data_IF_024689238906
#
_entry.id   IF_024689238906
#
_cell.length_a   1.000
_cell.length_b   1.000
_cell.length_c   1.000
_cell.angle_alpha   90.00
_cell.angle_beta   90.00
_cell.angle_gamma   90.00
#
_symmetry.space_group_name_H-M   'P 1'
#
loop_
_entity.id
_entity.type
_entity.pdbx_description
1 polymer ?
#
# COMPACT_ATOMS: atom_id res chain seq x y z
N UNK A 1 -46.57 -3.54 27.73
CA UNK A 1 -46.04 -3.25 26.19
C UNK A 1 -44.73 -2.17 26.51
N UNK A 2 -43.41 -2.68 26.77
CA UNK A 2 -42.59 -1.39 26.81
C UNK A 2 -42.23 -1.24 25.26
N UNK A 3 -42.55 -0.19 24.49
CA UNK A 3 -42.31 -0.01 23.20
C UNK A 3 -40.46 0.30 23.49
N UNK A 4 -39.84 -0.29 22.16
CA UNK A 4 -38.66 -0.13 22.21
C UNK A 4 -38.49 1.38 21.13
N UNK A 5 -38.01 2.10 21.95
CA UNK A 5 -37.25 3.28 21.04
C UNK A 5 -35.73 2.88 20.41
N UNK A 6 -35.86 2.32 19.26
CA UNK A 6 -34.61 2.64 18.69
C UNK A 6 -34.15 3.91 18.18
N UNK A 7 -33.04 3.97 19.26
CA UNK A 7 -32.09 5.12 19.35
C UNK A 7 -32.04 5.19 17.37
N UNK A 8 -32.20 5.78 16.71
CA UNK A 8 -31.81 6.53 15.35
C UNK A 8 -30.41 6.31 14.98
N UNK A 9 -29.47 5.09 14.71
CA UNK A 9 -28.44 5.45 14.33
C UNK A 9 -27.84 6.59 13.85
N UNK A 10 -26.94 7.49 13.86
CA UNK A 10 -26.65 8.59 13.13
C UNK A 10 -26.02 8.11 12.28
N UNK A 11 -26.12 7.84 11.44
CA UNK A 11 -25.22 7.16 9.94
C UNK A 11 -24.19 8.09 10.05
N UNK A 12 -22.96 7.98 10.53
CA UNK A 12 -21.92 8.53 9.99
C UNK A 12 -20.75 7.75 10.45
N UNK A 13 -20.58 6.82 9.06
CA UNK A 13 -19.34 6.01 8.84
C UNK A 13 -17.91 6.81 9.34
N UNK A 14 -17.81 5.95 10.36
CA UNK A 14 -16.20 6.72 10.58
C UNK A 14 -15.71 4.92 10.33
N UNK A 15 -14.22 5.37 9.23
CA UNK A 15 -13.04 3.77 9.22
C UNK A 15 -11.93 4.39 9.83
N UNK A 16 -10.93 3.71 10.28
CA UNK A 16 -9.53 3.82 10.30
C UNK A 16 -8.96 3.08 9.83
N UNK A 17 -7.51 3.31 9.27
CA UNK A 17 -6.13 2.55 9.64
C UNK A 17 -5.04 2.57 10.58
N UNK A 18 -4.71 2.21 11.61
CA UNK A 18 -3.97 1.86 12.43
C UNK A 18 -2.64 1.25 12.43
N UNK A 19 -1.75 1.47 12.08
CA UNK A 19 -0.78 0.73 11.77
C UNK A 19 0.28 0.80 13.05
N UNK A 20 1.20 -0.17 12.76
CA UNK A 20 2.26 -0.29 13.76
C UNK A 20 3.46 0.44 13.59
N UNK A 21 4.23 1.91 14.06
CA UNK A 21 5.41 2.14 13.48
C UNK A 21 6.68 0.74 13.42
N UNK A 22 6.40 -0.39 13.28
CA UNK A 22 7.85 -1.22 13.71
C UNK A 22 8.45 -1.53 12.21
N UNK A 23 8.06 -0.57 11.51
CA UNK A 23 8.62 -0.81 10.14
C UNK A 23 8.25 -0.39 8.51
N UNK A 24 7.79 -0.31 7.31
CA UNK A 24 7.42 0.13 6.53
C UNK A 24 5.90 -0.17 6.44
N UNK A 25 5.12 0.65 5.64
CA UNK A 25 4.15 0.24 5.25
C UNK A 25 4.06 -1.14 4.34
N UNK A 26 3.13 -2.21 4.84
CA UNK A 26 3.24 -3.44 3.85
C UNK A 26 1.98 -3.56 3.17
N UNK A 27 1.82 -4.32 2.29
CA UNK A 27 1.34 -4.06 0.69
C UNK A 27 -0.22 -4.49 1.58
N UNK A 28 -0.21 -5.82 2.44
CA UNK A 28 -1.34 -5.84 3.19
C UNK A 28 -2.08 -5.03 3.98
N UNK A 29 -1.17 -4.11 4.82
CA UNK A 29 -1.77 -2.94 5.85
C UNK A 29 -2.11 -1.59 4.69
N UNK A 30 -1.58 -1.58 2.95
CA UNK A 30 -2.28 -0.85 2.48
C UNK A 30 -3.40 -1.00 1.67
N UNK A 31 -3.19 -2.16 1.55
CA UNK A 31 -4.77 -2.81 1.07
C UNK A 31 -5.98 -2.30 2.10
N UNK A 32 -5.66 -2.68 3.37
CA UNK A 32 -6.53 -2.32 3.88
C UNK A 32 -6.61 -0.61 4.63
N UNK A 33 -6.03 -0.34 4.81
CA UNK A 33 -5.77 1.15 4.28
C UNK A 33 -7.04 2.20 3.34
N UNK A 34 -6.47 1.55 1.98
CA UNK A 34 -7.10 1.62 0.69
C UNK A 34 -8.90 1.10 0.99
N UNK A 35 -9.00 -0.08 1.87
CA UNK A 35 -10.48 -0.22 2.02
C UNK A 35 -11.10 0.61 3.01
N UNK A 36 -10.25 0.33 3.59
CA UNK A 36 -10.82 1.86 4.94
C UNK A 36 -11.52 3.03 4.90
N UNK A 37 -10.26 3.70 3.78
CA UNK A 37 -10.69 4.81 2.93
C UNK A 37 -11.26 5.19 2.39
N UNK A 38 -11.55 4.19 1.45
CA UNK A 38 -12.38 3.72 0.17
C UNK A 38 -14.34 3.49 0.56
N UNK A 39 -14.44 2.99 1.34
CA UNK A 39 -15.70 2.20 2.20
C UNK A 39 -16.37 3.93 3.11
N UNK A 40 -15.20 4.36 3.64
CA UNK A 40 -16.07 5.68 4.37
C UNK A 40 -16.22 6.71 3.18
N UNK A 41 -15.20 6.85 2.14
CA UNK A 41 -15.51 8.04 1.06
C UNK A 41 -17.14 7.80 -0.03
N UNK A 42 -17.17 6.18 -0.26
CA UNK A 42 -18.57 5.84 -0.62
C UNK A 42 -19.66 6.32 -0.31
N UNK A 43 -19.24 6.30 1.37
CA UNK A 43 -20.78 6.60 2.23
C UNK A 43 -20.66 7.92 2.74
N UNK A 44 -19.76 8.89 2.28
CA UNK A 44 -19.86 10.33 2.30
C UNK A 44 -19.55 10.75 4.10
N UNK A 45 -18.30 9.56 4.87
CA UNK A 45 -18.37 9.26 6.19
C UNK A 45 -16.83 9.89 6.37
N UNK A 46 -15.92 9.75 7.65
CA UNK A 46 -14.50 10.22 7.99
C UNK A 46 -13.71 8.90 7.94
N UNK A 47 -12.57 9.12 7.57
CA UNK A 47 -11.53 8.22 7.67
C UNK A 47 -10.08 8.55 8.46
N UNK A 48 -9.72 7.97 9.49
CA UNK A 48 -8.91 8.98 10.63
C UNK A 48 -7.49 7.16 10.47
N UNK A 49 -5.91 8.40 11.08
CA UNK A 49 -4.98 8.16 10.37
C UNK A 49 -4.81 7.54 12.34
N UNK A 50 -4.80 6.77 12.71
CA UNK A 50 -3.87 6.23 14.20
C UNK A 50 -2.66 5.51 13.96
N UNK A 51 -1.62 5.66 14.66
CA UNK A 51 -0.25 5.30 14.90
C UNK A 51 -0.18 4.64 16.53
N UNK A 52 0.00 3.38 16.17
CA UNK A 52 -0.24 2.36 17.17
C UNK A 52 1.30 1.76 18.01
N UNK A 53 1.78 3.00 18.32
CA UNK A 53 3.31 2.88 19.01
C UNK A 53 3.91 2.36 20.68
N UNK A 54 2.49 1.62 21.00
CA UNK A 54 2.44 1.28 22.17
C UNK A 54 4.05 0.10 22.34
N UNK A 55 4.34 -0.44 21.49
CA UNK A 55 5.48 -0.59 21.45
C UNK A 55 6.61 -0.32 20.99
N UNK A 56 7.26 0.86 22.21
CA UNK A 56 8.24 1.42 22.67
C UNK A 56 9.34 1.33 21.81
N UNK A 57 9.79 0.07 22.14
CA UNK A 57 11.14 -0.64 21.92
C UNK A 57 11.53 -0.85 20.38
N UNK A 58 10.22 -0.93 18.94
CA UNK A 58 9.94 -1.52 18.02
C UNK A 58 9.43 -0.06 17.27
N UNK A 59 9.12 1.23 17.69
CA UNK A 59 8.57 2.13 17.05
C UNK A 59 9.67 2.80 17.01
N UNK A 60 9.81 3.46 15.60
CA UNK A 60 10.75 4.69 15.09
C UNK A 60 10.15 6.08 14.45
N UNK A 61 10.60 7.04 15.13
CA UNK A 61 9.89 8.07 13.49
C UNK A 61 9.99 7.71 12.27
N UNK A 62 11.19 7.28 11.78
CA UNK A 62 11.28 6.94 10.35
C UNK A 62 10.32 6.21 9.87
N UNK A 63 9.92 5.11 10.60
CA UNK A 63 9.15 4.21 10.51
C UNK A 63 7.15 5.03 10.24
N UNK A 64 7.03 5.89 10.76
CA UNK A 64 6.21 6.76 10.75
C UNK A 64 5.95 7.75 10.01
N UNK A 65 7.07 8.24 9.18
CA UNK A 65 7.14 9.23 8.15
C UNK A 65 7.04 8.16 6.87
N UNK A 66 7.48 6.96 6.97
CA UNK A 66 7.79 5.94 5.34
C UNK A 66 6.20 5.89 5.66
N UNK A 67 5.13 5.29 6.68
CA UNK A 67 3.68 5.32 6.49
C UNK A 67 2.83 6.56 6.18
N UNK A 68 3.59 7.58 6.34
CA UNK A 68 3.24 9.28 5.66
C UNK A 68 2.98 9.11 4.68
N UNK A 69 4.58 8.78 3.81
CA UNK A 69 4.76 9.56 2.71
C UNK A 69 4.16 7.96 1.49
N UNK A 70 3.57 6.68 2.33
CA UNK A 70 3.26 5.94 1.71
C UNK A 70 1.63 5.95 1.53
N UNK A 71 1.18 6.57 2.35
CA UNK A 71 -0.22 7.05 2.40
C UNK A 71 -0.65 8.33 1.40
N UNK A 72 0.52 9.01 1.55
CA UNK A 72 0.27 10.89 0.61
C UNK A 72 0.41 9.99 -0.48
N UNK A 73 1.27 9.27 -1.21
CA UNK A 73 1.78 8.58 -2.50
C UNK A 73 0.60 7.96 -2.89
N UNK A 74 -0.06 6.94 -2.15
CA UNK A 74 -1.61 6.25 -2.48
C UNK A 74 -2.39 7.24 -2.76
N UNK A 75 -2.84 8.12 -2.32
CA UNK A 75 -3.75 9.23 -2.10
C UNK A 75 -4.61 9.35 -1.56
N UNK A 76 -4.26 8.45 -0.28
CA UNK A 76 -5.30 8.15 0.58
C UNK A 76 -4.97 8.99 2.36
N UNK A 77 -5.90 10.52 1.65
CA UNK A 77 -6.10 11.66 2.37
C UNK A 77 -6.99 10.82 3.79
N UNK A 78 -6.41 11.67 4.69
CA UNK A 78 -7.23 11.11 6.46
C UNK A 78 -7.58 12.51 6.83
N UNK A 79 -9.15 12.36 7.69
CA UNK A 79 -9.88 13.65 7.79
C UNK A 79 -9.21 13.87 9.15
N UNK A 80 -9.14 12.87 9.69
CA UNK A 80 -8.22 12.99 11.58
C UNK A 80 -7.39 12.55 11.89
N UNK A 81 -6.63 12.81 12.67
CA UNK A 81 -4.70 11.83 12.58
C UNK A 81 -3.88 12.76 12.13
N UNK A 82 -2.41 12.54 12.48
CA UNK A 82 -2.09 11.18 12.79
C UNK A 82 -2.64 10.81 14.38
N UNK A 83 -2.94 10.42 15.28
CA UNK A 83 -3.08 10.48 16.46
C UNK A 83 -2.66 9.26 16.80
N UNK A 84 -1.66 9.21 18.26
CA UNK A 84 -0.65 8.76 18.59
C UNK A 84 -0.96 8.13 20.31
N UNK A 85 -1.22 6.76 19.83
CA UNK A 85 -1.49 5.94 21.28
C UNK A 85 -0.91 6.41 22.77
N UNK A 86 0.78 6.44 22.13
CA UNK A 86 1.29 7.72 23.46
C UNK A 86 1.05 8.61 24.41
N UNK A 87 0.33 8.95 23.20
CA UNK A 87 -0.31 10.61 23.89
C UNK A 87 -1.11 10.44 24.85
N UNK A 88 -2.13 9.33 24.38
CA UNK A 88 -3.29 8.70 25.24
C UNK A 88 -3.01 8.09 26.56
N UNK A 89 -1.75 8.26 27.13
CA UNK A 89 -1.72 6.97 28.01
C UNK A 89 -2.22 7.34 29.33
N UNK A 90 -3.09 8.74 29.87
CA UNK A 90 -3.91 9.34 30.58
C UNK A 90 -5.30 9.10 30.55
N UNK A 91 -5.96 8.67 29.02
CA UNK A 91 -7.30 8.60 28.56
C UNK A 91 -7.14 6.59 29.02
N UNK A 92 -6.32 5.96 28.45
CA UNK A 92 -6.48 4.74 29.07
C UNK A 92 -6.21 4.19 30.55
N UNK A 93 -5.81 5.22 31.66
CA UNK A 93 -5.41 5.09 32.63
C UNK A 93 -7.03 5.36 33.42
N UNK A 94 -7.64 6.15 33.36
CA UNK A 94 -9.42 6.78 33.37
C UNK A 94 -9.99 5.38 33.47
N UNK A 95 -9.54 5.18 32.23
CA UNK A 95 -10.71 3.95 31.55
C UNK A 95 -10.13 2.41 32.56
N UNK A 96 -8.93 2.34 32.34
CA UNK A 96 -8.58 1.12 33.41
C UNK A 96 -9.34 1.22 34.99
N UNK A 97 -8.89 2.63 35.56
CA UNK A 97 -9.26 2.72 36.70
C UNK A 97 -11.20 2.80 37.15
N UNK A 98 -11.77 3.32 36.03
CA UNK A 98 -13.23 3.11 35.87
C UNK A 98 -13.22 1.18 35.54
N UNK A 99 -12.27 0.56 35.00
CA UNK A 99 -12.83 -0.77 34.86
C UNK A 99 -12.85 -1.48 36.23
N UNK A 100 -11.08 -1.49 36.65
CA UNK A 100 -10.99 -1.87 38.18
C UNK A 100 -11.91 -1.58 39.47
N UNK A 101 -12.81 -0.18 39.48
CA UNK A 101 -14.32 -0.01 40.41
C UNK A 101 -15.31 -0.65 40.05
N UNK A 102 -15.81 -0.74 38.17
CA UNK A 102 -16.51 -1.79 38.29
C UNK A 102 -16.35 -2.85 38.31
N UNK A 103 -15.20 -3.37 38.59
CA UNK A 103 -14.92 -5.41 39.32
C UNK A 103 -14.79 -5.74 37.59
N UNK A 104 -14.97 -5.05 36.68
CA UNK A 104 -14.31 -5.62 35.22
C UNK A 104 -13.28 -6.03 34.75
N UNK A 105 -12.33 -4.66 35.63
CA UNK A 105 -10.30 -5.52 35.46
C UNK A 105 -10.14 -6.02 36.77
N UNK A 106 -9.04 -6.40 37.00
CA UNK A 106 -8.37 -6.47 38.47
C UNK A 106 -6.97 -6.66 38.46
N UNK A 107 -6.04 -6.63 39.56
CA UNK A 107 -4.94 -6.62 39.68
C UNK A 107 -4.48 -8.11 39.30
N UNK A 108 -3.30 -8.55 38.94
CA UNK A 108 -2.64 -9.83 38.85
C UNK A 108 -0.84 -9.65 39.43
N UNK A 109 -0.54 -10.33 40.12
CA UNK A 109 0.46 -10.49 40.87
C UNK A 109 1.45 -11.74 40.28
N UNK A 110 0.57 -12.20 39.37
CA UNK A 110 1.47 -13.43 38.64
C UNK A 110 2.91 -12.79 38.46
N UNK A 111 4.28 -13.78 38.46
CA UNK A 111 5.50 -13.60 38.26
C UNK A 111 5.32 -14.63 36.47
N UNK A 112 6.56 -13.97 35.53
CA UNK A 112 6.10 -15.06 34.39
C UNK A 112 6.92 -16.06 34.49
N UNK A 113 7.38 -16.89 36.16
CA UNK A 113 7.85 -17.65 36.22
C UNK A 113 6.31 -18.74 36.40
N UNK A 114 6.08 -17.83 37.28
CA UNK A 114 4.23 -18.21 37.61
C UNK A 114 3.72 -19.06 36.68
N UNK A 115 3.24 -17.85 35.51
CA UNK A 115 2.62 -18.00 34.29
C UNK A 115 3.03 -19.25 33.82
N UNK A 116 4.39 -19.28 33.59
CA UNK A 116 5.43 -20.34 32.34
C UNK A 116 5.45 -21.96 33.20
N UNK A 117 5.41 -22.39 35.17
CA UNK A 117 4.87 -23.26 35.38
C UNK A 117 3.43 -23.83 35.29
N UNK A 118 2.70 -22.84 35.85
CA UNK A 118 1.12 -22.87 35.63
C UNK A 118 0.52 -23.70 34.18
N UNK A 119 1.53 -22.75 32.52
CA UNK A 119 1.40 -23.82 31.06
C UNK A 119 1.93 -25.33 31.12
N UNK A 120 3.44 -24.97 31.68
CA UNK A 120 3.74 -26.44 32.08
C UNK A 120 2.90 -27.71 32.57
N UNK A 121 2.15 -27.14 33.76
CA UNK A 121 1.03 -27.83 34.64
C UNK A 121 -0.34 -28.47 33.69
N UNK A 122 -0.48 -28.01 32.63
CA UNK A 122 -1.54 -27.67 32.49
C UNK A 122 -1.23 -28.45 30.86
N UNK A 123 -0.40 -28.03 30.16
CA UNK A 123 0.51 -29.12 28.80
C UNK A 123 0.16 -30.72 29.57
N UNK A 124 1.12 -30.88 30.55
CA UNK A 124 1.44 -32.42 31.50
C UNK A 124 -0.02 -32.95 31.23
N UNK A 125 -1.13 -32.03 31.63
CA UNK A 125 -2.14 -32.73 32.12
C UNK A 125 -3.05 -32.66 30.81
N UNK A 126 -2.69 -32.37 29.35
CA UNK A 126 -3.00 -32.35 28.45
C UNK A 126 -4.59 -31.09 27.83
N UNK A 127 -4.32 -30.24 28.52
CA UNK A 127 -4.82 -29.06 28.96
C UNK A 127 -4.25 -28.08 28.02
N UNK A 128 -5.65 -27.25 27.54
CA UNK A 128 -5.48 -25.48 26.75
C UNK A 128 -4.20 -24.57 27.44
N UNK A 129 -3.41 -24.40 27.00
CA UNK A 129 -2.53 -23.08 27.63
C UNK A 129 -3.03 -22.26 27.85
N UNK A 130 -3.47 -21.56 29.35
CA UNK A 130 -4.34 -20.17 29.70
C UNK A 130 -4.06 -19.86 30.75
N UNK A 131 -4.26 -18.68 31.30
CA UNK A 131 -4.35 -18.09 32.49
C UNK A 131 -5.37 -18.72 33.27
N UNK A 132 -5.48 -19.25 34.55
CA UNK A 132 -6.22 -20.23 35.42
C UNK A 132 -7.31 -18.79 36.33
N UNK A 133 -6.49 -17.82 36.06
CA UNK A 133 -7.97 -16.84 36.76
C UNK A 133 -6.95 -17.09 38.43
N UNK A 134 -6.15 -17.17 38.85
CA UNK A 134 -5.50 -17.11 40.06
C UNK A 134 -5.85 -16.10 40.91
N UNK A 135 -5.55 -14.59 40.29
CA UNK A 135 -6.02 -13.23 40.96
C UNK A 135 -7.35 -13.08 40.56
N UNK A 136 -8.25 -13.46 39.89
CA UNK A 136 -9.39 -12.84 39.54
C UNK A 136 -10.26 -13.38 40.98
N UNK A 137 -10.98 -12.18 41.35
CA UNK A 137 -11.37 -11.94 42.50
C UNK A 137 -12.79 -12.92 42.12
N UNK A 138 -13.36 -13.58 42.82
CA UNK A 138 -14.96 -14.53 42.96
C UNK A 138 -15.58 -14.97 44.36
N UNK A 139 -16.86 -14.85 44.32
CA UNK A 139 -17.30 -14.89 45.41
C UNK A 139 -17.00 -16.33 46.36
N UNK A 140 -16.33 -15.69 47.39
CA UNK A 140 -15.73 -16.85 48.10
C UNK A 140 -14.54 -17.31 47.81
N UNK A 141 -14.11 -16.62 47.08
CA UNK A 141 -12.27 -17.31 47.15
C UNK A 141 -11.62 -16.14 47.59
N UNK A 142 -10.64 -16.83 48.11
CA UNK A 142 -9.44 -16.27 49.28
C UNK A 142 -8.34 -16.38 47.95
N UNK A 143 -7.92 -14.80 47.63
CA UNK A 143 -6.92 -14.33 46.66
C UNK A 143 -5.63 -14.94 47.68
N UNK A 144 -4.62 -15.15 46.64
CA UNK A 144 -3.09 -15.13 47.32
C UNK A 144 -2.56 -14.29 48.32
N UNK A 145 -1.92 -14.07 49.14
CA UNK A 145 -1.11 -12.97 49.71
C UNK A 145 0.15 -12.48 48.61
N UNK A 146 -0.35 -10.76 48.33
CA UNK A 146 0.65 -10.34 47.42
C UNK A 146 1.60 -10.31 48.06
N UNK A 147 2.68 -10.65 46.95
CA UNK A 147 4.28 -10.82 46.90
C UNK A 147 5.03 -9.58 47.09
N UNK A 148 6.16 -9.21 47.99
CA UNK A 148 6.87 -8.19 48.06
C UNK A 148 7.21 -7.80 46.91
N UNK A 149 7.64 -6.74 46.64
CA UNK A 149 8.18 -5.84 45.25
C UNK A 149 7.73 -6.18 44.30
N UNK A 150 6.39 -7.04 43.94
CA UNK A 150 6.14 -7.49 42.46
C UNK A 150 5.12 -6.47 42.41
N UNK A 151 5.59 -6.20 41.34
CA UNK A 151 4.19 -4.45 40.07
C UNK A 151 3.17 -5.64 39.58
N UNK A 152 1.50 -5.37 39.82
CA UNK A 152 1.22 -5.87 39.47
C UNK A 152 0.87 -5.43 37.80
N UNK A 153 0.27 -6.35 36.65
CA UNK A 153 -0.80 -6.13 35.50
C UNK A 153 -2.10 -6.29 35.72
N UNK A 154 -2.54 -5.39 34.79
CA UNK A 154 -4.20 -5.55 35.08
C UNK A 154 -4.88 -6.76 33.85
N UNK A 155 -5.89 -7.28 34.20
CA UNK A 155 -7.07 -7.77 33.15
C UNK A 155 -7.89 -7.94 33.49
N UNK A 156 -8.53 -7.44 32.07
CA UNK A 156 -9.75 -7.56 32.01
C UNK A 156 -10.37 -9.37 32.55
N UNK A 157 -11.54 -8.75 33.71
CA UNK A 157 -12.17 -10.05 33.71
C UNK A 157 -13.11 -10.43 32.78
N UNK A 158 -12.51 -11.57 31.49
CA UNK A 158 -13.77 -12.36 30.84
C UNK A 158 -14.53 -12.41 31.37
N UNK A 159 -16.15 -12.57 31.00
CA UNK A 159 -17.19 -13.42 30.82
C UNK A 159 -16.83 -14.99 30.92
N UNK A 160 -17.80 -15.55 31.73
CA UNK A 160 -17.00 -16.92 31.95
C UNK A 160 -18.08 -17.82 31.12
N UNK A 161 -19.22 -17.31 30.85
CA UNK A 161 -20.22 -18.42 30.42
C UNK A 161 -20.75 -17.62 29.28
N UNK A 162 -21.53 -18.04 28.60
CA UNK A 162 -21.89 -17.69 27.41
C UNK A 162 -21.11 -17.77 25.85
N UNK A 163 -21.75 -16.84 24.79
CA UNK A 163 -20.95 -17.14 23.98
C UNK A 163 -20.59 -15.46 23.02
N UNK A 164 -19.34 -15.04 22.50
CA UNK A 164 -18.92 -14.34 21.55
C UNK A 164 -19.77 -14.34 20.49
N UNK A 165 -20.97 -13.62 18.99
CA UNK A 165 -21.10 -13.87 18.37
C UNK A 165 -21.27 -12.45 17.55
N UNK A 166 -20.72 -12.72 16.39
CA UNK A 166 -20.47 -10.61 16.17
C UNK A 166 -20.89 -11.41 14.04
N UNK A 167 -21.63 -10.53 13.33
CA UNK A 167 -21.56 -10.87 11.84
C UNK A 167 -20.02 -10.48 11.32
N UNK A 168 -19.04 -10.84 10.69
CA UNK A 168 -18.21 -10.23 10.01
C UNK A 168 -18.28 -10.12 8.32
N UNK A 169 -18.08 -8.74 7.94
CA UNK A 169 -18.38 -8.31 6.87
C UNK A 169 -17.72 -8.90 5.61
N UNK A 170 -16.72 -9.95 5.87
CA UNK A 170 -16.27 -10.42 4.56
C UNK A 170 -16.21 -12.21 5.51
N UNK A 171 -16.17 -12.78 6.49
CA UNK A 171 -15.95 -13.72 6.58
C UNK A 171 -17.70 -14.36 7.13
N UNK A 172 -18.46 -13.61 7.26
CA UNK A 172 -19.85 -13.94 7.54
C UNK A 172 -20.25 -13.97 9.09
N UNK A 173 -21.00 -14.80 9.70
CA UNK A 173 -21.38 -14.95 11.05
C UNK A 173 -20.19 -15.95 11.41
N UNK A 174 -19.37 -15.40 13.10
CA UNK A 174 -18.12 -16.12 14.11
C UNK A 174 -19.03 -16.27 15.42
N UNK A 175 -18.84 -17.60 15.66
CA UNK A 175 -18.95 -17.50 17.36
C UNK A 175 -17.74 -18.30 18.09
N UNK A 176 -17.87 -17.28 19.24
CA UNK A 176 -16.75 -18.23 19.92
C UNK A 176 -16.67 -18.25 21.39
N UNK A 177 -17.19 -19.32 22.29
CA UNK A 177 -17.62 -19.35 23.37
C UNK A 177 -16.31 -18.68 24.39
N UNK A 178 -17.11 -18.11 25.70
CA UNK A 178 -16.02 -17.38 26.66
C UNK A 178 -15.23 -18.24 27.64
N UNK A 179 -15.58 -19.05 27.56
CA UNK A 179 -14.63 -20.48 28.07
C UNK A 179 -14.00 -20.75 27.70
N UNK A 180 -13.19 -20.56 26.25
CA UNK A 180 -12.35 -20.67 25.19
C UNK A 180 -11.07 -19.07 25.22
N UNK A 181 -12.19 -18.47 26.07
CA UNK A 181 -10.80 -16.97 26.11
C UNK A 181 -10.97 -16.84 27.48
N UNK A 182 -9.70 -16.54 27.88
CA UNK A 182 -9.17 -16.33 28.93
C UNK A 182 -8.66 -14.65 29.54
N UNK A 183 -8.71 -14.24 30.72
CA UNK A 183 -8.26 -13.01 31.31
C UNK A 183 -7.50 -12.21 30.78
N UNK A 184 -7.18 -11.68 29.44
CA UNK A 184 -6.41 -11.15 29.20
C UNK A 184 -5.85 -10.01 29.55
N UNK A 185 -4.31 -9.70 29.60
CA UNK A 185 -3.33 -8.19 30.40
C UNK A 185 -3.85 -7.63 29.18
N UNK A 186 -4.56 -5.93 29.98
CA UNK A 186 -4.75 -5.16 29.43
C UNK A 186 -4.10 -4.05 29.78
N UNK A 187 -3.00 -4.03 30.81
CA UNK A 187 -2.01 -2.87 31.45
C UNK A 187 -0.69 -3.92 31.71
N UNK A 188 0.33 -3.75 30.87
CA UNK A 188 1.55 -4.21 31.80
C UNK A 188 2.06 -3.55 32.81
N UNK A 189 2.96 -4.25 33.79
CA UNK A 189 3.32 -3.47 35.01
C UNK A 189 4.37 -2.19 34.77
N UNK A 190 4.63 -1.61 33.40
CA UNK A 190 5.20 -0.58 33.54
C UNK A 190 3.96 0.76 33.05
N UNK A 191 2.72 0.13 33.39
CA UNK A 191 1.53 1.42 32.84
C UNK A 191 1.40 1.27 31.78
N UNK A 192 1.71 0.81 30.83
CA UNK A 192 1.26 0.94 29.34
C UNK A 192 0.14 -0.21 28.89
N UNK A 193 -0.62 0.72 28.21
CA UNK A 193 -1.30 -0.92 27.88
C UNK A 193 -0.85 -1.63 26.32
N UNK A 194 -1.69 -2.94 26.52
CA UNK A 194 -1.56 -3.71 25.41
C UNK A 194 -2.15 -3.70 24.25
N UNK A 195 -2.15 -3.78 23.04
CA UNK A 195 -2.76 -3.89 22.00
C UNK A 195 -4.20 -3.64 21.99
N UNK A 196 -5.12 -4.69 22.20
CA UNK A 196 -5.91 -5.22 22.48
C UNK A 196 -7.42 -4.05 23.52
N UNK A 197 -6.31 -3.37 24.69
CA UNK A 197 -7.01 -2.75 25.19
C UNK A 197 -6.71 -1.20 24.47
N UNK A 198 -5.82 -0.55 23.95
CA UNK A 198 -5.66 0.27 23.28
C UNK A 198 -6.80 0.08 22.03
N UNK A 199 -6.19 -0.32 21.40
CA UNK A 199 -7.66 -0.32 20.14
C UNK A 199 -8.87 -0.33 20.76
N UNK A 200 -9.78 -0.86 21.51
CA UNK A 200 -11.11 -0.55 22.10
C UNK A 200 -11.01 0.64 22.45
N UNK A 201 -10.44 1.09 23.16
CA UNK A 201 -10.58 2.50 23.81
C UNK A 201 -10.54 3.70 23.21
N UNK A 202 -9.99 3.24 21.84
CA UNK A 202 -9.40 4.01 20.88
C UNK A 202 -10.64 4.32 19.97
N UNK A 203 -10.87 3.16 19.38
CA UNK A 203 -12.52 3.06 18.36
C UNK A 203 -13.33 3.46 18.81
N UNK A 204 -13.93 3.37 20.46
CA UNK A 204 -14.92 3.79 21.07
C UNK A 204 -14.28 5.45 21.26
N UNK A 205 -13.45 5.91 21.49
CA UNK A 205 -13.16 7.73 21.66
C UNK A 205 -13.64 8.21 20.41
N UNK A 206 -13.02 7.23 19.18
CA UNK A 206 -12.87 8.19 18.14
C UNK A 206 -14.25 7.71 17.17
N UNK A 207 -15.40 6.70 17.95
CA UNK A 207 -16.83 6.65 17.58
C UNK A 207 -16.07 5.82 16.08
N UNK A 208 -15.60 4.88 16.07
CA UNK A 208 -15.04 4.02 14.73
C UNK A 208 -16.56 2.78 15.08
N UNK A 209 -16.92 3.33 13.72
CA UNK A 209 -18.00 2.49 13.13
C UNK A 209 -18.16 1.10 12.45
N UNK A 210 -16.95 0.88 11.82
CA UNK A 210 -16.26 -0.60 10.90
C UNK A 210 -14.77 -0.24 11.04
N UNK A 211 -14.67 -1.35 11.00
CA UNK A 211 -12.93 -1.69 11.79
C UNK A 211 -12.70 -3.22 10.45
N UNK A 212 -11.82 -2.47 9.30
CA UNK A 212 -11.08 -3.75 8.38
C UNK A 212 -10.10 -3.46 9.03
N UNK A 213 -9.37 -4.98 9.02
CA UNK A 213 -8.14 -5.32 9.36
C UNK A 213 -7.75 -7.21 8.64
N UNK A 214 -6.55 -7.25 8.81
CA UNK A 214 -6.25 -8.43 8.74
C UNK A 214 -7.11 -9.44 9.36
N UNK A 215 -7.25 -10.64 8.91
CA UNK A 215 -7.53 -12.08 9.39
C UNK A 215 -6.33 -12.55 10.27
N UNK A 216 -5.62 -12.38 10.82
CA UNK A 216 -4.88 -12.88 11.75
C UNK A 216 -5.41 -12.11 12.94
N UNK A 217 -6.29 -11.26 13.05
CA UNK A 217 -6.92 -10.59 14.07
C UNK A 217 -8.43 -11.12 14.56
N UNK A 218 -8.61 -12.07 13.92
CA UNK A 218 -10.24 -12.34 14.32
C UNK A 218 -9.79 -13.16 15.84
N UNK A 219 -8.90 -13.69 15.88
CA UNK A 219 -9.03 -14.45 17.66
C UNK A 219 -8.47 -12.95 18.38
N UNK A 220 -8.61 -12.12 17.97
CA UNK A 220 -8.73 -11.12 18.97
C UNK A 220 -10.18 -10.50 19.26
N UNK A 221 -10.45 -10.47 18.47
CA UNK A 221 -12.19 -9.68 18.30
C UNK A 221 -13.16 -10.63 19.46
N UNK A 222 -13.08 -11.50 20.00
CA UNK A 222 -13.59 -11.69 21.12
C UNK A 222 -13.82 -10.61 22.23
N UNK A 223 -12.08 -11.02 22.42
CA UNK A 223 -11.93 -9.77 23.75
C UNK A 223 -12.09 -8.63 24.01
N UNK A 224 -11.95 -7.63 22.13
CA UNK A 224 -12.50 -6.74 22.37
C UNK A 224 -14.01 -6.40 22.22
N UNK A 225 -15.15 -7.08 21.63
CA UNK A 225 -16.20 -7.28 22.09
C UNK A 225 -16.74 -7.40 23.41
N UNK A 226 -16.23 -8.09 23.93
CA UNK A 226 -16.37 -8.12 25.65
C UNK A 226 -16.16 -7.04 26.30
N UNK A 227 -15.06 -6.40 25.74
CA UNK A 227 -14.42 -5.29 26.79
C UNK A 227 -14.92 -3.84 25.89
N UNK A 228 -15.98 -3.58 24.72
CA UNK A 228 -16.84 -3.23 24.11
C UNK A 228 -18.10 -3.44 25.16
N UNK A 229 -18.26 -4.32 25.41
CA UNK A 229 -19.30 -4.82 26.32
C UNK A 229 -19.73 -3.68 27.78
N UNK A 230 -18.15 -4.69 28.29
CA UNK A 230 -18.11 -3.90 29.57
C UNK A 230 -17.92 -2.47 30.13
N UNK A 231 -17.57 -1.72 28.84
CA UNK A 231 -17.70 -0.46 28.88
C UNK A 231 -18.69 0.72 28.59
N UNK A 232 -19.49 -0.46 28.25
CA UNK A 232 -20.97 -0.48 27.57
C UNK A 232 -21.14 0.74 26.47
N UNK A 233 -20.12 0.87 25.77
CA UNK A 233 -19.54 1.32 24.54
C UNK A 233 -19.83 0.56 23.01
N UNK A 234 -20.73 1.48 22.07
CA UNK A 234 -21.15 0.68 20.71
C UNK A 234 -19.96 0.53 20.16
N UNK A 235 -20.14 -0.79 19.52
CA UNK A 235 -19.82 -2.17 19.01
C UNK A 235 -19.82 -1.77 17.48
N UNK A 236 -18.64 -1.43 16.93
CA UNK A 236 -17.78 -1.19 15.30
C UNK A 236 -18.00 -2.89 15.21
N UNK A 237 -18.62 -2.40 13.53
CA UNK A 237 -18.80 -3.62 12.51
C UNK A 237 -17.27 -3.81 12.35
N UNK A 238 -16.85 -5.34 12.23
CA UNK A 238 -15.58 -6.17 12.02
C UNK A 238 -16.12 -6.66 10.55
N UNK A 239 -14.55 -6.54 9.85
CA UNK A 239 -14.45 -7.28 8.51
C UNK A 239 -12.74 -7.38 8.08
N UNK A 240 -12.83 -8.86 8.77
CA UNK A 240 -11.33 -9.23 8.49
C UNK A 240 -10.95 -10.02 7.41
N UNK A 241 -10.51 -9.01 7.00
CA UNK A 241 -9.69 -9.32 4.99
C UNK A 241 -8.52 -10.32 5.36
N UNK A 242 -8.68 -11.66 4.15
CA UNK A 242 -7.58 -12.54 3.74
C UNK A 242 -6.35 -12.00 4.07
N UNK A 243 -4.99 -12.94 4.34
CA UNK A 243 -3.94 -12.44 3.78
C UNK A 243 -3.74 -12.84 2.23
N UNK A 244 -2.44 -12.13 2.08
CA UNK A 244 -2.22 -12.14 0.93
C UNK A 244 -0.87 -12.98 0.71
N UNK A 245 -0.93 -13.93 0.43
CA UNK A 245 -0.03 -14.87 -0.68
C UNK A 245 1.03 -14.28 -1.46
N UNK A 246 2.40 -14.73 -1.78
CA UNK A 246 3.34 -14.72 -2.46
C UNK A 246 3.30 -15.99 -3.41
N UNK A 247 3.83 -15.33 -4.55
CA UNK A 247 3.93 -15.91 -5.62
C UNK A 247 4.27 -17.94 -5.37
N UNK A 248 5.03 -17.85 -4.33
CA UNK A 248 5.01 -19.22 -3.58
C UNK A 248 4.32 -19.87 -3.05
N UNK A 249 2.65 -19.19 -2.88
CA UNK A 249 1.65 -20.04 -2.08
C UNK A 249 1.77 -19.64 -0.73
N UNK A 250 2.71 -19.01 0.10
CA UNK A 250 2.79 -18.83 1.19
C UNK A 250 2.54 -17.12 1.66
N UNK A 251 2.65 -17.17 3.13
CA UNK A 251 2.01 -15.80 3.56
C UNK A 251 3.17 -14.97 2.57
N UNK A 252 2.77 -12.99 2.63
CA UNK A 252 4.07 -12.47 1.90
C UNK A 252 4.39 -11.58 3.03
N UNK A 253 5.77 -12.26 3.32
CA UNK A 253 6.75 -11.48 4.18
C UNK A 253 7.87 -10.80 4.21
N UNK A 254 8.16 -9.81 4.58
CA UNK A 254 9.51 -9.15 4.45
C UNK A 254 10.77 -9.66 4.03
N UNK A 255 11.14 -11.06 4.79
CA UNK A 255 11.59 -12.07 4.02
C UNK A 255 11.25 -13.07 2.91
N UNK A 256 10.27 -12.48 2.07
CA UNK A 256 10.09 -13.01 1.04
C UNK A 256 9.26 -12.12 -0.35
N UNK A 257 10.27 -10.83 -0.61
CA UNK A 257 10.14 -10.41 -1.60
C UNK A 257 8.68 -9.10 -1.06
N UNK A 258 8.20 -9.02 0.09
CA UNK A 258 7.34 -7.67 0.91
C UNK A 258 8.11 -7.06 0.64
N UNK A 259 7.96 -5.95 -0.38
CA UNK A 259 8.66 -4.91 0.13
C UNK A 259 8.16 -3.43 0.38
N UNK A 260 8.51 -2.44 0.84
CA UNK A 260 8.06 -1.31 1.05
C UNK A 260 6.53 -1.15 0.23
N UNK A 261 5.66 0.04 0.08
CA UNK A 261 4.87 0.56 -0.96
C UNK A 261 5.31 1.85 -1.41
N UNK A 262 6.60 2.08 -1.26
CA UNK A 262 7.34 2.86 -1.78
C UNK A 262 8.83 2.73 -2.73
N UNK A 263 8.58 1.68 -2.41
CA UNK A 263 9.82 0.78 -3.33
C UNK A 263 9.13 0.60 -4.82
N UNK A 264 7.46 0.53 -4.35
CA UNK A 264 6.86 0.53 -5.72
C UNK A 264 6.86 2.09 -6.60
N UNK A 265 6.62 2.93 -5.64
CA UNK A 265 6.98 4.76 -6.16
C UNK A 265 8.31 4.53 -6.93
N UNK A 266 9.75 4.01 -6.30
CA UNK A 266 10.92 4.11 -6.63
C UNK A 266 11.38 3.61 -7.91
N UNK A 267 10.42 2.70 -7.93
CA UNK A 267 10.37 1.27 -9.41
C UNK A 267 9.48 2.00 -10.36
N UNK A 268 8.95 3.27 -10.19
CA UNK A 268 8.22 3.79 -11.52
C UNK A 268 6.50 3.31 -11.88
N UNK A 269 5.81 2.94 -10.55
CA UNK A 269 4.83 2.46 -10.95
C UNK A 269 3.75 3.18 -9.95
N UNK A 270 2.69 3.89 -10.66
CA UNK A 270 1.68 4.95 -10.38
C UNK A 270 0.96 4.60 -9.10
N UNK A 271 0.50 5.54 -8.61
CA UNK A 271 -0.59 5.47 -7.71
C UNK A 271 -1.71 4.99 -8.37
N UNK A 272 -2.04 5.03 -9.05
CA UNK A 272 -3.57 4.38 -9.50
C UNK A 272 -3.30 2.94 -10.02
N UNK A 273 -2.20 2.51 -10.55
CA UNK A 273 -1.97 1.54 -10.53
C UNK A 273 -1.94 0.00 -9.66
N UNK A 274 -1.32 1.12 -8.67
CA UNK A 274 -1.23 0.21 -7.43
C UNK A 274 -2.42 0.17 -6.88
N UNK A 275 -3.56 1.17 -6.19
CA UNK A 275 -4.47 1.38 -5.89
C UNK A 275 -5.19 0.52 -6.89
N UNK A 276 -5.38 0.22 -7.91
CA UNK A 276 -6.82 -0.46 -8.87
C UNK A 276 -5.56 -2.03 -8.44
N UNK A 277 -4.99 -2.39 -8.66
CA UNK A 277 -4.38 -3.98 -8.22
C UNK A 277 -4.60 -4.20 -7.09
N UNK A 278 -4.38 -3.30 -5.91
CA UNK A 278 -4.56 -3.89 -4.71
C UNK A 278 -6.07 -3.58 -4.13
N UNK A 279 -7.14 -3.10 -4.68
CA UNK A 279 -8.00 -3.14 -4.81
C UNK A 279 -8.67 -4.58 -5.17
N UNK A 280 -8.45 -4.86 -6.30
CA UNK A 280 -8.47 -6.50 -6.47
C UNK A 280 -8.20 -7.47 -5.85
N UNK A 281 -6.83 -7.63 -4.71
CA UNK A 281 -6.90 -8.67 -4.16
C UNK A 281 -7.56 -8.32 -2.83
N UNK A 282 -8.79 -9.48 -3.31
CA UNK A 282 -9.92 -9.40 -2.22
C UNK A 282 -10.85 -8.87 -2.52
N UNK A 283 -11.19 -7.60 -3.52
CA UNK A 283 -12.51 -7.14 -3.91
C UNK A 283 -12.55 -7.38 -5.45
N UNK A 284 -14.03 -7.39 -6.03
CA UNK A 284 -14.70 -6.98 -7.22
C UNK A 284 -15.91 -6.16 -6.96
N UNK A 285 -16.08 -5.93 -8.63
CA UNK A 285 -16.94 -5.54 -9.42
C UNK A 285 -17.46 -5.81 -10.69
N UNK A 286 -17.85 -6.56 -10.46
CA UNK A 286 -18.31 -7.42 -11.65
C UNK A 286 -16.94 -8.42 -12.46
N UNK A 287 -16.77 -7.99 -13.50
CA UNK A 287 -15.60 -8.14 -14.01
C UNK A 287 -14.55 -7.04 -14.57
N UNK A 288 -14.95 -6.26 -13.91
CA UNK A 288 -14.15 -4.59 -14.34
C UNK A 288 -12.39 -4.67 -13.64
N UNK A 289 -11.73 -5.16 -14.24
CA UNK A 289 -10.00 -5.78 -13.81
C UNK A 289 -9.52 -4.09 -13.64
N UNK A 290 -10.18 -2.94 -14.48
CA UNK A 290 -9.15 -1.72 -14.54
C UNK A 290 -10.33 -0.73 -14.36
N UNK A 291 -9.82 0.23 -13.21
CA UNK A 291 -10.96 1.03 -13.04
C UNK A 291 -9.95 2.44 -12.03
N UNK A 292 -10.67 3.32 -11.81
CA UNK A 292 -9.99 4.62 -11.27
C UNK A 292 -9.93 4.93 -9.81
N UNK A 293 -9.58 5.18 -9.29
CA UNK A 293 -9.83 5.37 -7.72
C UNK A 293 -11.38 6.21 -7.15
N UNK A 294 -11.27 7.02 -8.31
CA UNK A 294 -13.22 7.44 -8.01
C UNK A 294 -14.17 6.54 -8.66
N UNK A 295 -13.80 5.32 -9.42
CA UNK A 295 -15.15 4.54 -9.77
C UNK A 295 -14.46 3.56 -8.72
N UNK A 296 -14.07 3.06 -8.01
CA UNK A 296 -13.44 2.56 -6.69
C UNK A 296 -14.48 3.11 -5.87
N UNK A 297 -14.07 4.33 -5.39
CA UNK A 297 -15.35 4.84 -4.00
C UNK A 297 -17.01 4.91 -4.93
N UNK A 298 -16.76 5.16 -6.04
CA UNK A 298 -18.29 4.67 -6.21
C UNK A 298 -19.02 3.31 -6.25
N UNK A 299 -18.43 2.45 -6.46
CA UNK A 299 -18.57 0.86 -6.16
C UNK A 299 -18.45 0.06 -4.94
N UNK A 300 -17.73 0.69 -3.81
CA UNK A 300 -16.59 -0.10 -3.09
C UNK A 300 -18.14 0.18 -1.43
N UNK A 301 -19.17 -0.48 -1.46
CA UNK A 301 -20.15 -0.62 -0.15
C UNK A 301 -20.10 -1.22 0.71
N UNK A 302 -18.94 -2.14 0.33
CA UNK A 302 -18.03 -3.07 1.33
C UNK A 302 -19.02 -4.67 1.12
N UNK A 303 -19.38 -4.54 0.18
CA UNK A 303 -19.95 -5.87 -0.52
C UNK A 303 -18.95 -6.53 -1.23
N UNK A 304 -19.21 -8.00 -1.87
CA UNK A 304 -18.30 -8.73 -2.59
C UNK A 304 -16.70 -8.65 -1.90
N UNK A 305 -16.36 -8.55 -1.20
CA UNK A 305 -15.46 -8.72 -0.55
C UNK A 305 -14.95 -10.12 -0.24
N UNK A 306 -13.99 -11.19 -0.84
CA UNK A 306 -13.59 -12.41 -1.17
C UNK A 306 -13.39 -12.84 0.20
N UNK A 307 -13.49 -13.96 0.78
CA UNK A 307 -13.19 -14.93 2.08
C UNK A 307 -11.80 -15.60 2.00
N UNK A 308 -11.50 -15.94 0.51
CA UNK A 308 -10.52 -16.53 0.24
C UNK A 308 -9.28 -15.55 0.47
N UNK A 309 -7.73 -15.84 0.68
CA UNK A 309 -6.72 -15.53 0.33
C UNK A 309 -6.56 -15.13 -0.84
N UNK A 310 -6.23 -13.91 -1.38
CA UNK A 310 -5.65 -13.14 -3.20
C UNK A 310 -4.23 -13.74 -2.83
N UNK A 311 -3.56 -14.14 -4.75
CA UNK A 311 -1.85 -14.73 -4.67
C UNK A 311 -1.63 -12.84 -5.21
N UNK A 312 -0.24 -12.62 -4.50
CA UNK A 312 0.17 -11.70 -5.63
C UNK A 312 0.47 -11.94 -6.80
N UNK A 313 0.50 -11.36 -7.89
CA UNK A 313 1.08 -11.59 -9.22
C UNK A 313 1.72 -10.25 -9.97
N UNK A 314 3.23 -10.34 -9.79
CA UNK A 314 3.61 -8.77 -10.45
C UNK A 314 3.51 -8.59 -11.44
N UNK A 315 3.22 -9.65 -12.61
CA UNK A 315 2.96 -9.54 -13.61
C UNK A 315 1.91 -8.96 -13.88
N UNK A 316 1.07 -9.52 -13.44
CA UNK A 316 -0.79 -8.78 -13.36
C UNK A 316 -0.40 -7.18 -13.13
N UNK A 317 -0.28 -7.05 -11.72
CA UNK A 317 0.46 -5.60 -11.30
C UNK A 317 0.92 -4.67 -12.63
N UNK A 318 2.01 -5.07 -13.16
CA UNK A 318 2.85 -4.68 -14.36
C UNK A 318 1.59 -3.91 -15.31
N UNK A 319 1.02 -5.18 -15.69
CA UNK A 319 -0.10 -5.04 -16.83
C UNK A 319 -1.43 -3.58 -16.29
N UNK A 320 -1.41 -4.05 -14.96
CA UNK A 320 -2.84 -2.77 -14.49
C UNK A 320 -1.91 -1.46 -14.63
N UNK A 321 -0.49 -1.20 -14.31
CA UNK A 321 0.09 -0.32 -14.22
C UNK A 321 0.53 -0.12 -15.67
N UNK A 322 0.55 -0.55 -16.67
CA UNK A 322 0.91 0.05 -18.04
C UNK A 322 -0.49 0.80 -18.96
N UNK A 323 -1.79 -0.01 -17.85
CA UNK A 323 -2.33 0.92 -18.78
C UNK A 323 -2.83 2.13 -18.00
N UNK A 324 -2.98 2.13 -16.93
CA UNK A 324 -2.62 3.63 -15.89
C UNK A 324 -1.64 4.37 -16.41
N UNK A 325 -0.30 3.93 -16.61
CA UNK A 325 0.78 4.86 -17.18
C UNK A 325 0.09 5.31 -18.92
N UNK A 326 -0.74 4.52 -19.57
CA UNK A 326 -1.12 5.20 -20.96
C UNK A 326 -2.05 6.22 -21.10
N UNK A 327 -2.95 6.12 -19.66
CA UNK A 327 -4.21 7.11 -19.63
C UNK A 327 -3.09 8.41 -18.53
N UNK A 328 -2.23 8.40 -18.25
CA UNK A 328 -1.49 9.44 -17.29
C UNK A 328 -1.14 10.43 -18.06
N UNK A 329 -1.40 11.93 -17.16
CA UNK A 329 -1.69 13.25 -17.28
C UNK A 329 0.24 13.43 -17.94
N UNK A 330 0.20 13.81 -19.04
CA UNK A 330 2.05 14.00 -20.14
C UNK A 330 2.41 14.82 -19.13
N UNK A 331 1.85 16.02 -18.75
CA UNK A 331 2.63 16.83 -17.81
C UNK A 331 3.34 16.31 -16.30
N UNK A 332 2.20 15.56 -16.14
CA UNK A 332 2.54 15.12 -14.21
C UNK A 332 3.68 14.20 -15.16
N UNK A 333 3.51 13.19 -16.06
CA UNK A 333 4.53 12.18 -16.00
C UNK A 333 5.94 13.10 -16.30
N UNK A 334 5.72 14.29 -16.93
CA UNK A 334 7.37 15.13 -17.44
C UNK A 334 7.96 15.45 -16.28
N UNK A 335 6.76 15.40 -14.63
CA UNK A 335 7.41 16.28 -13.61
C UNK A 335 7.86 14.84 -13.34
N UNK A 336 7.57 13.50 -13.07
CA UNK A 336 7.60 12.50 -12.23
C UNK A 336 9.03 11.85 -13.22
N UNK A 337 9.14 12.34 -14.48
CA UNK A 337 10.34 11.28 -15.23
C UNK A 337 11.50 12.41 -14.68
N UNK A 338 11.58 13.96 -14.79
CA UNK A 338 12.55 14.93 -14.07
C UNK A 338 13.04 14.23 -12.90
N UNK A 339 12.54 14.21 -12.03
CA UNK A 339 12.84 13.47 -10.88
C UNK A 339 13.61 12.67 -10.81
N UNK A 340 13.46 11.59 -11.37
CA UNK A 340 13.86 10.61 -11.93
C UNK A 340 15.20 10.52 -12.69
N UNK A 341 15.32 11.14 -13.57
CA UNK A 341 16.75 11.62 -14.01
C UNK A 341 16.93 12.41 -13.52
N UNK A 342 16.79 13.63 -12.89
CA UNK A 342 18.34 13.57 -11.35
C UNK A 342 18.75 12.61 -10.59
N UNK A 343 17.98 11.69 -10.27
CA UNK A 343 18.79 10.62 -9.47
C UNK A 343 19.81 10.36 -10.65
N UNK A 344 19.73 10.13 -11.64
CA UNK A 344 20.41 9.62 -12.53
C UNK A 344 21.61 10.67 -12.75
N UNK A 345 21.67 11.97 -12.41
CA UNK A 345 22.74 12.93 -12.64
C UNK A 345 22.29 13.91 -13.96
N UNK A 346 20.94 13.70 -14.46
CA UNK A 346 20.43 13.92 -16.16
C UNK A 346 20.02 15.14 -15.32
N UNK A 347 20.78 16.70 -15.73
CA UNK A 347 19.83 17.67 -15.30
C UNK A 347 18.54 18.01 -16.75
N UNK A 348 17.26 17.96 -16.45
CA UNK A 348 15.99 18.02 -17.28
C UNK A 348 14.98 19.02 -16.56
N UNK A 349 13.97 19.59 -17.50
CA UNK A 349 13.24 20.45 -17.03
C UNK A 349 12.05 20.15 -17.51
N UNK A 350 10.53 19.80 -16.56
CA UNK A 350 9.42 19.32 -16.67
C UNK A 350 8.74 20.48 -17.70
N UNK A 351 8.48 20.76 -18.74
CA UNK A 351 8.34 21.65 -20.20
C UNK A 351 7.26 20.78 -21.23
N UNK A 352 7.00 21.43 -21.62
CA UNK A 352 6.01 21.23 -22.81
C UNK A 352 6.93 20.32 -23.83
N UNK A 353 8.17 19.98 -24.08
CA UNK A 353 9.10 19.30 -24.78
C UNK A 353 8.71 17.67 -23.99
N UNK A 354 9.18 18.16 -22.94
CA UNK A 354 9.29 16.88 -22.06
C UNK A 354 7.63 15.92 -21.80
N UNK A 355 6.85 17.01 -21.85
CA UNK A 355 5.32 16.50 -21.77
C UNK A 355 5.44 15.65 -23.11
N UNK A 356 5.67 16.16 -23.77
CA UNK A 356 5.31 15.73 -25.34
C UNK A 356 6.88 14.04 -26.00
N UNK A 357 7.40 14.09 -25.31
CA UNK A 357 8.41 12.76 -25.14
C UNK A 357 7.72 11.80 -24.64
N UNK A 358 7.15 12.30 -23.40
CA UNK A 358 6.07 11.59 -22.03
C UNK A 358 4.98 10.68 -23.31
N UNK A 359 4.34 11.72 -23.97
CA UNK A 359 3.23 11.43 -25.04
C UNK A 359 3.56 10.40 -25.80
N UNK A 360 4.33 10.92 -26.53
CA UNK A 360 4.92 9.78 -27.61
C UNK A 360 5.67 8.34 -27.25
N UNK A 361 6.07 8.31 -25.95
CA UNK A 361 6.68 7.04 -25.66
C UNK A 361 5.91 6.38 -24.48
N UNK A 362 5.12 7.14 -23.96
CA UNK A 362 4.52 6.33 -22.68
C UNK A 362 4.07 4.48 -23.04
N UNK A 363 3.15 4.78 -24.24
CA UNK A 363 2.32 3.85 -24.47
C UNK A 363 3.22 2.18 -24.68
N UNK A 364 4.32 2.34 -24.59
CA UNK A 364 5.70 1.62 -24.92
C UNK A 364 6.19 1.02 -23.59
N UNK A 365 6.02 2.24 -22.39
CA UNK A 365 6.34 1.93 -21.15
C UNK A 365 5.30 1.04 -19.89
N UNK A 366 5.58 0.18 -18.97
CA UNK A 366 5.20 -0.30 -17.86
C UNK A 366 5.22 0.43 -17.14
N UNK A 367 6.32 1.24 -16.62
CA UNK A 367 6.18 2.20 -15.61
C UNK A 367 7.28 3.50 -15.95
N UNK A 368 7.27 4.67 -14.86
CA UNK A 368 7.99 5.51 -15.34
C UNK A 368 9.64 5.54 -15.53
N UNK A 369 10.21 4.58 -14.92
CA UNK A 369 11.50 3.94 -14.88
C UNK A 369 12.11 3.62 -16.71
N UNK A 370 10.84 3.18 -16.90
CA UNK A 370 10.85 2.66 -18.91
C UNK A 370 11.12 4.06 -19.23
N UNK A 371 10.02 4.65 -19.33
CA UNK A 371 9.93 5.75 -19.32
C UNK A 371 11.16 6.72 -19.44
N UNK A 372 12.16 6.87 -18.19
CA UNK A 372 13.50 7.42 -18.24
C UNK A 372 14.39 6.89 -18.91
N UNK A 373 14.27 5.65 -19.04
CA UNK A 373 15.38 5.11 -20.15
C UNK A 373 15.03 5.30 -21.50
N UNK A 374 14.02 5.32 -22.08
CA UNK A 374 13.68 5.94 -23.33
C UNK A 374 14.24 7.46 -23.46
N UNK A 375 13.64 7.89 -22.47
CA UNK A 375 14.01 9.90 -22.63
C UNK A 375 15.22 10.09 -22.35
N UNK A 376 16.07 8.94 -21.01
CA UNK A 376 17.44 9.76 -21.24
C UNK A 376 18.03 9.43 -22.90
N UNK A 377 17.52 8.96 -24.19
CA UNK A 377 18.63 9.52 -25.11
C UNK A 377 18.57 10.60 -25.37
N UNK A 378 17.35 11.52 -25.44
CA UNK A 378 17.54 12.93 -25.53
C UNK A 378 18.79 13.71 -24.65
N UNK A 379 19.50 13.56 -23.72
CA UNK A 379 20.48 13.67 -23.23
C UNK A 379 21.76 13.22 -23.23
N UNK A 380 21.55 11.97 -22.97
CA UNK A 380 22.86 11.57 -23.28
C UNK A 380 22.89 10.33 -24.61
N UNK A 381 24.16 10.19 -25.32
CA UNK A 381 24.27 9.77 -26.59
C UNK A 381 24.25 8.27 -25.93
N UNK A 382 23.20 7.66 -26.54
CA UNK A 382 23.10 5.91 -26.47
C UNK A 382 24.26 5.59 -27.10
N UNK A 383 25.07 4.51 -26.72
CA UNK A 383 26.01 3.23 -27.47
C UNK A 383 25.13 2.28 -27.90
N UNK A 384 24.87 2.20 -29.45
CA UNK A 384 24.01 1.11 -30.23
C UNK A 384 24.54 0.24 -29.83
N UNK A 385 24.12 -1.00 -29.84
CA UNK A 385 24.26 -2.70 -29.56
C UNK A 385 25.10 -2.78 -31.02
N UNK A 386 26.76 -3.35 -30.90
CA UNK A 386 27.45 -3.66 -32.10
C UNK A 386 26.18 -4.44 -33.18
N UNK A 387 26.08 -5.47 -32.89
CA UNK A 387 25.39 -6.26 -33.81
C UNK A 387 24.12 -5.69 -34.53
N UNK A 388 23.86 -4.91 -34.11
CA UNK A 388 22.52 -3.52 -34.59
C UNK A 388 23.33 -2.80 -35.90
N UNK A 389 24.70 -2.38 -35.25
CA UNK A 389 25.44 -1.33 -36.11
C UNK A 389 25.88 -2.38 -37.75
N UNK A 390 26.29 -3.50 -37.19
CA UNK A 390 26.96 -4.14 -38.27
C UNK A 390 25.71 -4.90 -39.29
N UNK A 391 24.52 -5.28 -38.67
CA UNK A 391 23.51 -5.89 -39.33
C UNK A 391 22.96 -4.42 -39.93
N UNK A 392 22.69 -3.22 -39.71
CA UNK A 392 21.82 -2.28 -40.26
C UNK A 392 22.55 -0.98 -40.90
N UNK A 393 24.11 -0.91 -40.47
CA UNK A 393 24.46 0.55 -40.98
C UNK A 393 25.73 0.62 -42.06
N UNK A 394 24.99 -0.28 -42.80
CA UNK A 394 25.96 -0.89 -44.21
C UNK A 394 26.31 0.35 -45.11
N UNK A 395 27.17 0.22 -45.61
CA UNK A 395 27.88 1.41 -46.85
C UNK A 395 27.45 1.90 -47.81
N UNK A 396 25.79 1.58 -48.62
CA UNK A 396 24.60 2.04 -48.32
C UNK A 396 24.11 2.98 -47.54
N UNK A 397 24.03 2.32 -46.47
CA UNK A 397 23.08 3.21 -45.08
C UNK A 397 23.63 4.19 -44.80
N UNK A 398 25.25 3.88 -44.81
CA UNK A 398 25.88 5.74 -44.13
C UNK A 398 26.05 6.35 -45.57
N UNK A 399 25.95 6.38 -46.92
CA UNK A 399 25.83 7.04 -47.83
C UNK A 399 24.67 7.77 -47.75
N UNK A 400 23.17 7.41 -47.65
CA UNK A 400 22.65 7.82 -47.70
C UNK A 400 22.07 8.68 -46.03
N UNK A 401 22.88 8.17 -44.59
CA UNK A 401 22.82 8.83 -43.61
C UNK A 401 23.76 10.02 -44.04
N UNK A 402 24.30 10.44 -44.89
CA UNK A 402 25.67 11.24 -44.75
C UNK A 402 24.07 12.38 -45.32
N UNK A 403 23.92 11.87 -46.73
CA UNK A 403 23.08 12.62 -47.08
C UNK A 403 21.70 13.44 -46.45
N UNK A 404 21.72 12.43 -45.66
CA UNK A 404 20.03 12.92 -44.69
C UNK A 404 21.00 14.03 -43.60
N UNK A 405 21.74 14.18 -43.34
CA UNK A 405 22.35 14.91 -42.49
C UNK A 405 22.56 15.74 -43.44
N UNK A 406 23.08 16.14 -44.24
CA UNK A 406 23.29 17.43 -44.99
C UNK A 406 21.81 18.00 -45.20
N UNK A 407 20.91 17.27 -45.50
CA UNK A 407 19.95 17.86 -45.80
C UNK A 407 18.72 18.44 -44.78
N UNK A 408 18.73 18.04 -43.61
CA UNK A 408 18.70 18.29 -42.07
C UNK A 408 18.82 19.26 -41.41
N UNK A 409 20.18 20.01 -42.15
CA UNK A 409 21.05 20.93 -41.35
C UNK A 409 19.98 22.19 -42.19
N UNK A 410 19.50 22.42 -43.09
CA UNK A 410 18.84 23.11 -43.56
C UNK A 410 16.87 22.68 -43.39
N UNK A 411 16.42 21.60 -43.40
CA UNK A 411 15.27 21.72 -43.19
C UNK A 411 14.40 21.96 -42.23
N UNK A 412 13.27 22.13 -42.36
CA UNK A 412 12.56 22.68 -41.14
C UNK A 412 12.54 21.46 -40.11
N UNK A 413 12.37 22.28 -38.83
CA UNK A 413 12.66 21.23 -37.67
C UNK A 413 11.32 20.76 -37.12
N UNK A 414 10.60 19.96 -37.88
CA UNK A 414 9.37 19.32 -37.24
C UNK A 414 9.40 18.04 -38.22
N UNK A 415 8.21 17.16 -37.43
CA UNK A 415 7.93 15.88 -38.00
C UNK A 415 7.93 16.09 -39.85
N UNK A 416 7.20 17.29 -40.15
CA UNK A 416 6.84 16.89 -42.14
C UNK A 416 8.27 17.35 -42.34
N UNK A 417 8.82 18.49 -42.43
CA UNK A 417 10.41 18.52 -42.81
C UNK A 417 11.19 17.64 -42.51
N UNK A 418 11.11 17.11 -41.37
CA UNK A 418 12.37 15.84 -41.39
C UNK A 418 11.49 14.57 -42.43
N UNK A 419 10.37 14.34 -42.44
CA UNK A 419 9.87 13.09 -43.36
C UNK A 419 10.33 13.81 -44.58
N UNK A 420 9.82 14.69 -45.21
CA UNK A 420 10.14 15.40 -46.57
C UNK A 420 11.58 15.07 -47.12
N UNK A 421 13.04 15.73 -45.88
CA UNK A 421 14.23 15.06 -45.91
C UNK A 421 14.01 13.68 -46.21
N UNK A 422 14.14 12.99 -45.43
CA UNK A 422 13.80 11.22 -45.12
C UNK A 422 13.21 10.65 -46.63
N UNK A 423 12.40 11.46 -47.24
CA UNK A 423 11.66 10.69 -48.51
C UNK A 423 12.76 11.40 -49.64
N UNK A 424 13.48 12.84 -49.99
CA UNK A 424 13.87 12.78 -50.64
C UNK A 424 15.26 11.90 -50.66
N UNK A 425 15.79 11.88 -49.91
CA UNK A 425 16.69 11.13 -49.64
C UNK A 425 16.74 9.66 -49.97
N UNK A 426 15.72 8.67 -49.69
CA UNK A 426 15.26 7.90 -50.09
C UNK A 426 15.17 7.76 -51.80
N UNK A 427 14.66 8.63 -52.30
CA UNK A 427 14.90 9.02 -54.24
C UNK A 427 16.02 9.24 -54.50
N UNK A 428 16.83 9.66 -54.18
CA UNK A 428 18.22 10.31 -54.35
C UNK A 428 19.41 8.76 -54.53
N UNK A 429 18.87 7.82 -53.41
CA UNK A 429 19.87 6.83 -53.25
C UNK A 429 19.19 4.94 -53.70
N UNK A 430 17.69 5.38 -54.16
CA UNK A 430 16.74 4.47 -54.58
C UNK A 430 16.54 3.50 -53.85
N UNK A 431 16.38 3.78 -52.31
CA UNK A 431 16.12 3.00 -51.08
C UNK A 431 15.01 2.78 -50.67
N UNK A 432 14.45 1.70 -49.89
CA UNK A 432 12.94 1.61 -49.13
C UNK A 432 13.15 2.18 -48.00
N UNK A 433 12.14 2.57 -47.45
CA UNK A 433 12.34 3.05 -45.94
C UNK A 433 12.69 2.14 -45.03
N UNK A 434 12.90 1.16 -45.03
CA UNK A 434 13.50 0.27 -43.66
C UNK A 434 15.13 0.63 -43.73
N UNK A 435 15.21 0.59 -44.95
CA UNK A 435 16.71 0.64 -45.43
C UNK A 435 17.76 2.38 -45.22
N UNK A 436 16.98 3.30 -44.62
CA UNK A 436 17.28 4.64 -44.19
C UNK A 436 16.29 4.55 -42.59
N UNK A 437 15.17 3.98 -42.55
CA UNK A 437 15.23 4.93 -41.06
C UNK A 437 15.65 3.80 -39.94
N UNK A 438 15.98 2.08 -40.33
CA UNK A 438 16.45 1.40 -39.14
C UNK A 438 17.68 1.80 -38.71
N UNK A 439 18.83 2.10 -39.94
CA UNK A 439 20.20 2.74 -39.26
C UNK A 439 20.13 3.84 -38.57
N UNK A 440 19.35 4.75 -38.82
CA UNK A 440 18.88 6.06 -38.50
C UNK A 440 18.72 6.08 -37.25
N UNK A 441 17.51 4.73 -36.69
CA UNK A 441 17.43 5.20 -35.36
C UNK A 441 18.46 4.42 -34.39
N UNK A 442 18.55 3.14 -35.14
CA UNK A 442 20.42 2.90 -34.33
C UNK A 442 21.37 3.75 -34.32
N UNK A 443 22.01 4.34 -35.05
CA UNK A 443 22.61 5.65 -34.77
C UNK A 443 22.27 7.10 -34.13
N UNK A 444 20.56 7.46 -34.28
CA UNK A 444 20.31 8.33 -33.44
C UNK A 444 19.91 8.06 -32.10
N UNK A 445 19.11 6.99 -31.83
CA UNK A 445 18.92 6.57 -30.62
C UNK A 445 19.00 5.50 -30.06
N UNK A 446 20.12 4.79 -30.91
CA UNK A 446 20.90 3.75 -30.08
C UNK A 446 20.26 2.15 -30.01
N UNK A 447 18.88 2.41 -30.35
CA UNK A 447 17.87 1.18 -31.27
C UNK A 447 17.04 0.79 -32.43
N UNK A 448 17.31 -0.56 -32.54
CA UNK A 448 16.74 -1.01 -34.14
C UNK A 448 14.97 -0.41 -34.40
N UNK A 449 14.35 -0.25 -33.29
CA UNK A 449 13.01 -0.33 -33.06
C UNK A 449 12.28 1.10 -32.27
N UNK A 450 11.53 2.46 -32.80
CA UNK A 450 11.26 3.00 -32.14
C UNK A 450 9.98 3.60 -32.79
N UNK A 451 9.21 4.57 -31.95
CA UNK A 451 7.99 5.44 -32.76
C UNK A 451 8.51 5.75 -34.19
N UNK A 452 7.25 6.10 -35.09
CA UNK A 452 8.23 7.16 -35.96
C UNK A 452 9.04 8.10 -35.82
N UNK A 453 10.02 7.46 -36.41
CA UNK A 453 11.48 8.35 -36.05
C UNK A 453 11.59 9.69 -36.79
N UNK A 454 10.58 10.19 -37.65
CA UNK A 454 10.18 11.41 -38.04
C UNK A 454 9.92 12.19 -36.65
N UNK A 455 8.78 11.76 -36.47
CA UNK A 455 8.06 12.71 -35.01
C UNK A 455 9.22 12.42 -33.92
N UNK A 456 9.97 11.26 -33.40
CA UNK A 456 10.85 11.56 -32.86
C UNK A 456 11.79 11.75 -32.68
N UNK A 457 12.39 12.41 -34.06
CA UNK A 457 13.58 13.51 -34.07
C UNK A 457 13.38 14.94 -34.01
N UNK A 458 11.91 15.09 -34.58
CA UNK A 458 11.28 16.49 -33.78
C UNK A 458 11.21 17.36 -32.71
N UNK A 459 11.75 15.77 -31.34
CA UNK A 459 12.22 16.16 -30.20
C UNK A 459 13.31 15.98 -29.60
N UNK A 460 14.11 15.75 -30.64
CA UNK A 460 15.54 15.90 -30.58
C UNK A 460 15.79 17.68 -30.43
N UNK A 461 16.94 18.34 -30.19
CA UNK A 461 17.24 19.88 -30.11
C UNK A 461 18.36 19.12 -32.25
N UNK A 462 17.62 20.05 -32.95
CA UNK A 462 18.59 19.73 -34.18
C UNK A 462 20.15 18.96 -34.17
N UNK A 463 20.86 20.01 -33.46
CA UNK A 463 22.21 19.92 -33.15
C UNK A 463 22.54 18.79 -32.72
N UNK A 464 22.11 17.99 -31.51
CA UNK A 464 22.16 16.70 -30.89
C UNK A 464 22.11 15.29 -31.93
N UNK A 465 21.06 15.67 -32.85
CA UNK A 465 20.63 14.88 -34.15
C UNK A 465 22.12 14.90 -34.78
N UNK A 466 22.21 15.91 -35.62
CA UNK A 466 23.89 16.01 -36.47
C UNK A 466 25.28 15.74 -36.29
N UNK A 467 25.51 15.94 -34.35
CA UNK A 467 26.09 15.35 -34.09
C UNK A 467 26.68 13.88 -33.98
N UNK A 468 25.17 13.34 -33.67
CA UNK A 468 25.51 11.80 -34.23
C UNK A 468 25.23 11.45 -34.98
N UNK A 469 24.85 11.74 -35.80
CA UNK A 469 25.20 11.39 -37.93
C UNK A 469 26.35 12.01 -38.06
N UNK A 470 27.26 12.59 -37.31
CA UNK A 470 28.59 13.06 -38.22
C UNK A 470 29.90 11.98 -37.44
N UNK A 471 28.91 10.67 -37.07
CA UNK A 471 29.99 10.07 -36.45
C UNK A 471 29.98 8.13 -37.82
N UNK A 472 29.04 8.42 -38.56
CA UNK A 472 28.69 8.23 -39.72
C UNK A 472 29.71 8.10 -40.52
#
# INVERSE_FOLDING_TARGET
MPSHFIAAVTNNIRTRIAPSPTGFLHLGTARTALYSWAFARHHGGEFVLRIEDTDVARSTQDSVEQILAAMTWLGLGYDEGPIYQMQRLERYRAVVDQMLAQGTAYLCYCSPEDLDRMKADQEARGEKRRYDGTWRPLPGKTLPAIPGGVKPVVRFANPADGDVTWNDLVKGPITIGNKEIDDLIIVRDDGVPTYNFAVVVDDWDMKISHVFRGDEHINNTPWQINMFRALGATLPQFGHLPIILGDDGLKLSKRRGAVSVTDYEDNGYLPEGMNNYLARLGWSHGDDELFTLEQMVAWFDGSHLNKSPAQWDPAKLLWVNAHHMKQADDARLATLVVGQLGKKGIEAVADATMAARCALLKDRCQTTVELVDWIAMFYVAPVPAQADVDQHVTEPAKAALRTLRDKLETAAWDKAGIAAAMKETLASHGLKMPQLAIPLRVMVCGRAQTPGIDALMALFEREVVLVRLRTV
#
